data_IF_453039693822
#
_entry.id   IF_453039693822
#
_cell.length_a   1.000
_cell.length_b   1.000
_cell.length_c   1.000
_cell.angle_alpha   90.00
_cell.angle_beta   90.00
_cell.angle_gamma   90.00
#
_symmetry.space_group_name_H-M   'P 1'
#
loop_
_entity.id
_entity.type
_entity.pdbx_description
1 polymer ?
#
# COMPACT_ATOMS: atom_id res chain seq x y z
N UNK A 1 -54.86 8.36 39.84
CA UNK A 1 -55.37 8.93 39.34
C UNK A 1 -54.47 8.66 37.50
N UNK A 2 -54.74 8.05 36.79
CA UNK A 2 -55.16 8.79 35.49
C UNK A 2 -53.94 9.21 34.65
N UNK A 3 -53.27 9.04 33.11
CA UNK A 3 -54.43 7.80 32.56
C UNK A 3 -53.50 7.95 31.18
N UNK A 4 -53.89 6.55 30.56
CA UNK A 4 -53.24 6.13 29.36
C UNK A 4 -53.34 7.00 28.13
N UNK A 5 -52.27 6.90 26.88
CA UNK A 5 -52.56 6.79 25.71
C UNK A 5 -51.69 5.85 25.11
N UNK A 6 -51.65 4.57 24.39
CA UNK A 6 -51.10 4.22 23.01
C UNK A 6 -51.34 4.92 21.99
N UNK A 7 -50.63 5.16 21.23
CA UNK A 7 -51.18 5.32 19.13
C UNK A 7 -50.19 4.65 18.52
N UNK A 8 -50.40 3.42 18.17
CA UNK A 8 -49.80 2.74 16.75
C UNK A 8 -49.73 3.92 15.35
N UNK A 9 -48.76 3.83 15.05
CA UNK A 9 -48.99 3.83 13.49
C UNK A 9 -48.15 3.27 12.68
N UNK A 10 -48.94 2.62 12.40
CA UNK A 10 -48.75 1.53 11.32
C UNK A 10 -48.78 1.87 9.58
N UNK A 11 -48.13 2.44 9.37
CA UNK A 11 -48.29 2.90 7.33
C UNK A 11 -47.95 1.75 6.58
N UNK A 12 -48.44 0.50 6.12
CA UNK A 12 -47.75 0.15 4.62
C UNK A 12 -48.12 0.93 3.89
N UNK A 13 -46.83 0.96 2.94
CA UNK A 13 -47.07 1.57 1.20
C UNK A 13 -46.24 0.50 0.71
N UNK A 14 -47.00 -0.69 0.26
CA UNK A 14 -47.05 -1.62 -0.43
C UNK A 14 -47.19 -0.63 -1.60
N UNK A 15 -47.19 -0.02 -2.90
CA UNK A 15 -46.80 0.25 -4.20
C UNK A 15 -46.06 -0.10 -5.31
N UNK A 16 -45.70 -1.05 -6.13
CA UNK A 16 -45.06 -0.95 -7.05
C UNK A 16 -44.67 -0.08 -7.92
N UNK A 17 -43.43 -0.02 -8.62
CA UNK A 17 -43.52 0.81 -10.34
C UNK A 17 -42.23 0.01 -10.95
N UNK A 18 -43.16 -0.89 -11.97
CA UNK A 18 -42.30 -1.06 -12.77
C UNK A 18 -41.17 -0.62 -13.48
N UNK A 19 -40.37 -1.70 -13.55
CA UNK A 19 -38.75 -1.96 -14.65
C UNK A 19 -38.81 -1.78 -15.88
N UNK A 20 -38.91 -0.20 -16.58
CA UNK A 20 -39.01 -0.18 -17.70
C UNK A 20 -37.17 -0.26 -18.09
N UNK A 21 -37.23 -1.17 -18.85
CA UNK A 21 -35.72 -0.76 -19.30
C UNK A 21 -35.40 -0.50 -20.59
N UNK A 22 -35.14 0.70 -20.25
CA UNK A 22 -34.58 1.82 -21.43
C UNK A 22 -33.25 1.46 -21.98
N UNK A 23 -33.27 0.85 -23.02
CA UNK A 23 -32.27 0.34 -23.99
C UNK A 23 -31.28 1.53 -25.21
N UNK A 24 -30.45 1.99 -24.56
CA UNK A 24 -29.90 2.87 -24.72
C UNK A 24 -28.79 2.42 -26.70
N UNK A 25 -29.04 2.61 -27.89
CA UNK A 25 -28.82 2.11 -28.90
C UNK A 25 -27.83 3.06 -28.75
N UNK A 26 -26.51 3.07 -28.73
CA UNK A 26 -25.18 3.79 -29.02
C UNK A 26 -24.49 3.25 -30.64
N UNK A 27 -24.80 4.21 -31.46
CA UNK A 27 -24.45 4.32 -32.70
C UNK A 27 -22.73 4.43 -32.44
N UNK A 28 -22.04 3.30 -32.89
CA UNK A 28 -20.96 2.99 -33.44
C UNK A 28 -19.75 4.25 -34.43
N UNK A 29 -19.13 5.13 -33.60
CA UNK A 29 -18.65 5.83 -34.83
C UNK A 29 -17.82 5.33 -35.63
N UNK A 30 -17.79 5.05 -37.22
CA UNK A 30 -17.13 5.00 -38.37
C UNK A 30 -15.43 5.15 -38.02
N UNK A 31 -15.05 3.93 -37.83
CA UNK A 31 -13.02 4.21 -38.03
C UNK A 31 -12.79 4.88 -39.35
N UNK A 32 -11.95 6.17 -40.18
CA UNK A 32 -12.00 6.45 -40.82
C UNK A 32 -10.67 5.76 -41.28
N UNK A 33 -10.45 5.08 -42.33
CA UNK A 33 -9.12 4.34 -42.70
C UNK A 33 -8.14 5.08 -43.05
N UNK A 34 -6.78 5.43 -42.25
CA UNK A 34 -5.98 6.12 -42.63
C UNK A 34 -5.06 5.79 -43.20
N UNK A 35 -4.70 6.50 -44.50
CA UNK A 35 -3.92 5.65 -45.09
C UNK A 35 -2.42 5.71 -45.05
N UNK A 36 -1.77 4.55 -44.99
CA UNK A 36 -0.84 4.01 -44.55
C UNK A 36 0.14 4.58 -45.79
N UNK A 37 1.24 5.65 -45.55
CA UNK A 37 2.40 6.00 -46.03
C UNK A 37 3.33 5.61 -45.99
N UNK A 38 4.16 4.88 -46.81
CA UNK A 38 5.67 4.21 -46.85
C UNK A 38 6.55 5.14 -47.03
N UNK A 39 7.25 5.36 -45.77
CA UNK A 39 8.26 5.91 -45.14
C UNK A 39 9.55 5.13 -45.61
N UNK A 40 10.37 5.59 -46.53
CA UNK A 40 11.53 5.22 -47.01
C UNK A 40 12.85 4.63 -45.93
N UNK A 41 13.48 3.22 -45.99
CA UNK A 41 14.31 2.82 -45.37
C UNK A 41 15.91 3.68 -45.29
N UNK A 42 15.56 4.42 -45.74
CA UNK A 42 17.18 5.34 -45.68
C UNK A 42 16.79 6.70 -45.01
N UNK A 43 15.43 6.90 -44.64
CA UNK A 43 15.42 8.20 -43.64
C UNK A 43 15.58 7.69 -42.11
N UNK A 44 15.21 6.50 -41.79
CA UNK A 44 16.06 5.90 -40.67
C UNK A 44 17.13 5.56 -40.38
N UNK A 45 17.70 5.47 -40.95
CA UNK A 45 19.40 5.52 -40.63
C UNK A 45 19.91 7.00 -40.36
N UNK A 46 20.00 8.40 -40.91
CA UNK A 46 20.31 9.35 -40.20
C UNK A 46 19.82 9.64 -39.09
N UNK A 47 18.20 9.44 -38.62
CA UNK A 47 17.93 9.69 -37.12
C UNK A 47 18.89 9.00 -36.19
N UNK A 48 19.11 7.67 -36.44
CA UNK A 48 20.05 7.04 -35.52
C UNK A 48 21.11 7.36 -35.00
N UNK A 49 21.86 7.94 -35.96
CA UNK A 49 23.57 8.52 -35.81
C UNK A 49 23.27 10.37 -35.14
N UNK A 50 22.49 10.69 -34.57
CA UNK A 50 22.69 12.15 -34.33
C UNK A 50 21.74 12.28 -32.78
N UNK A 51 21.59 10.60 -31.69
CA UNK A 51 21.30 10.64 -30.44
C UNK A 51 21.87 10.27 -29.77
N UNK A 52 23.16 10.19 -29.95
CA UNK A 52 24.49 9.59 -29.18
C UNK A 52 25.33 11.15 -28.26
N UNK A 53 24.65 11.74 -27.75
CA UNK A 53 25.19 13.02 -26.88
C UNK A 53 24.43 13.75 -26.31
N UNK A 54 23.64 13.35 -25.83
CA UNK A 54 22.33 14.58 -24.37
C UNK A 54 22.21 13.78 -23.32
N UNK A 55 23.13 14.15 -22.45
CA UNK A 55 22.94 14.85 -20.95
C UNK A 55 22.95 13.36 -20.16
N UNK A 56 23.70 13.46 -19.24
CA UNK A 56 24.09 12.47 -17.99
C UNK A 56 22.87 13.64 -16.36
N UNK A 57 22.13 13.87 -17.14
CA UNK A 57 20.91 14.55 -16.14
C UNK A 57 19.79 13.58 -15.91
N UNK A 58 20.43 13.19 -14.38
CA UNK A 58 19.03 12.11 -13.60
C UNK A 58 18.10 11.52 -14.53
N UNK A 59 18.17 10.31 -14.98
CA UNK A 59 17.13 9.55 -15.69
C UNK A 59 17.01 8.89 -14.20
N UNK A 60 15.49 9.35 -13.26
CA UNK A 60 14.87 8.65 -12.35
C UNK A 60 14.77 6.86 -12.59
N UNK A 61 15.65 5.96 -12.31
CA UNK A 61 15.73 4.80 -12.76
C UNK A 61 14.21 4.32 -11.77
N UNK A 62 13.42 3.35 -12.45
CA UNK A 62 11.85 3.33 -12.26
C UNK A 62 12.94 1.77 -11.66
N UNK A 63 12.27 2.13 -10.21
CA UNK A 63 12.50 0.90 -9.36
C UNK A 63 11.28 0.17 -9.34
N UNK A 64 11.53 -1.31 -9.42
CA UNK A 64 10.79 -1.89 -10.06
C UNK A 64 10.22 -2.78 -8.24
N UNK A 65 11.68 -2.94 -7.56
CA UNK A 65 11.02 -3.20 -6.41
C UNK A 65 11.98 -2.57 -5.51
N UNK A 66 11.15 -2.64 -4.19
CA UNK A 66 11.68 -2.07 -2.84
C UNK A 66 12.31 -3.12 -1.64
N UNK A 67 13.11 -3.26 -1.11
CA UNK A 67 14.20 -2.84 -1.92
C UNK A 67 14.80 -3.84 -2.96
N UNK A 68 15.78 -3.50 -3.93
CA UNK A 68 16.42 -3.93 -4.91
C UNK A 68 16.61 -5.00 -5.03
N UNK A 69 16.74 -5.87 -5.82
CA UNK A 69 17.94 -7.60 -5.53
C UNK A 69 18.79 -7.35 -5.16
N UNK A 70 19.82 -6.70 -5.74
CA UNK A 70 21.53 -5.68 -5.06
C UNK A 70 21.45 -5.19 -3.82
N UNK A 71 20.36 -4.63 -3.51
CA UNK A 71 20.44 -4.05 -1.65
C UNK A 71 19.85 -5.77 -1.41
N UNK A 72 18.72 -6.32 -1.46
CA UNK A 72 18.67 -7.69 -0.88
C UNK A 72 19.89 -8.60 -0.81
N UNK A 73 20.41 -8.55 -1.32
CA UNK A 73 22.03 -9.63 -1.32
C UNK A 73 22.83 -9.27 -0.33
N UNK A 74 23.02 -7.87 -0.08
CA UNK A 74 23.43 -7.29 1.03
C UNK A 74 22.95 -7.60 2.60
N UNK A 75 21.71 -7.99 2.79
CA UNK A 75 21.24 -8.38 3.72
C UNK A 75 21.30 -10.09 4.04
N UNK A 76 21.58 -10.31 5.37
CA UNK A 76 21.33 -11.51 6.03
C UNK A 76 20.77 -12.62 5.49
N UNK A 77 20.98 -13.57 5.39
CA UNK A 77 20.53 -14.15 4.84
C UNK A 77 19.19 -15.43 5.89
N UNK A 78 17.87 -16.01 5.11
CA UNK A 78 17.20 -16.27 6.65
C UNK A 78 16.63 -17.51 6.78
N UNK A 79 17.97 -17.83 7.34
CA UNK A 79 17.92 -19.21 8.09
C UNK A 79 17.39 -19.03 9.48
N UNK A 80 16.83 -18.65 9.72
CA UNK A 80 16.03 -18.69 11.44
C UNK A 80 14.92 -18.00 11.37
N UNK A 81 13.98 -17.82 12.52
CA UNK A 81 12.90 -17.45 12.56
C UNK A 81 13.11 -16.07 12.33
N UNK A 82 12.41 -15.36 12.04
CA UNK A 82 12.89 -13.48 11.95
C UNK A 82 12.91 -12.59 13.19
N UNK A 83 10.94 -13.38 13.58
CA UNK A 83 10.57 -12.56 14.46
C UNK A 83 10.44 -13.46 15.75
N UNK A 84 10.63 -12.55 16.60
CA UNK A 84 10.81 -13.03 18.21
C UNK A 84 9.87 -11.52 18.90
N UNK A 85 9.54 -10.69 18.68
CA UNK A 85 8.81 -9.49 19.12
C UNK A 85 7.70 -9.14 18.97
N UNK A 86 6.67 -9.34 19.69
CA UNK A 86 4.90 -8.51 19.13
C UNK A 86 5.43 -7.37 18.78
N UNK A 87 4.79 -6.75 17.35
CA UNK A 87 4.80 -5.15 16.91
C UNK A 87 4.40 -4.56 18.23
N UNK A 88 3.59 -5.10 18.76
CA UNK A 88 2.24 -3.80 19.63
C UNK A 88 2.23 -4.61 21.21
N UNK A 89 1.49 -4.26 21.75
CA UNK A 89 1.01 -4.63 23.18
C UNK A 89 -0.14 -5.94 22.53
N UNK A 90 0.16 -7.05 22.70
CA UNK A 90 -1.26 -7.75 22.44
C UNK A 90 -2.27 -8.24 23.21
N UNK A 91 -1.96 -7.72 24.56
CA UNK A 91 -3.02 -6.89 25.19
C UNK A 91 -4.18 -6.26 24.70
N UNK A 92 -3.68 -5.21 24.17
CA UNK A 92 -4.22 -3.85 23.16
C UNK A 92 -5.20 -4.54 22.20
N UNK A 93 -4.73 -5.88 21.74
CA UNK A 93 -5.37 -6.18 20.13
C UNK A 93 -6.68 -7.19 20.53
N UNK A 94 -7.72 -6.78 20.26
CA UNK A 94 -8.97 -7.31 20.01
C UNK A 94 -9.50 -8.40 19.52
N UNK A 95 -9.04 -7.75 18.28
CA UNK A 95 -9.60 -8.78 17.50
C UNK A 95 -8.44 -8.98 16.19
N UNK A 96 -8.54 -9.77 15.00
CA UNK A 96 -7.23 -10.38 13.62
C UNK A 96 -8.23 -10.42 12.72
N UNK A 97 -8.56 -9.51 11.76
CA UNK A 97 -9.08 -9.87 10.50
C UNK A 97 -7.91 -10.93 9.41
N UNK A 98 -8.41 -11.78 9.14
CA UNK A 98 -7.21 -12.25 8.58
C UNK A 98 -7.34 -12.93 7.20
N UNK A 99 -5.97 -12.83 6.73
CA UNK A 99 -5.53 -12.58 4.97
C UNK A 99 -6.82 -13.61 4.23
N UNK A 100 -7.09 -12.71 2.99
CA UNK A 100 -7.78 -12.78 2.05
C UNK A 100 -10.05 -12.28 2.70
N UNK A 101 -10.02 -11.42 3.65
CA UNK A 101 -11.17 -10.79 3.98
C UNK A 101 -11.53 -10.05 2.83
N UNK A 102 -12.96 -10.01 2.55
CA UNK A 102 -13.53 -9.14 1.59
C UNK A 102 -14.06 -7.91 2.35
N UNK A 103 -14.44 -6.78 1.78
CA UNK A 103 -14.96 -5.56 2.58
C UNK A 103 -15.26 -4.74 2.07
N UNK A 104 -16.38 -5.35 1.09
CA UNK A 104 -16.91 -3.98 -0.02
C UNK A 104 -17.01 -2.34 0.84
N UNK A 105 -17.21 -1.70 -0.10
CA UNK A 105 -16.67 -1.48 -1.50
C UNK A 105 -15.33 -1.20 -1.07
N UNK A 106 -14.43 -0.92 -0.17
CA UNK A 106 -13.10 -0.64 -0.43
C UNK A 106 -12.49 -2.08 -0.44
N UNK A 107 -12.54 -3.18 -0.18
CA UNK A 107 -12.05 -4.17 -0.68
C UNK A 107 -12.80 -5.41 -1.06
N UNK A 108 -12.94 -5.34 -2.10
CA UNK A 108 -14.36 -6.43 -3.44
C UNK A 108 -13.36 -6.91 -3.92
N UNK A 109 -12.01 -7.62 -3.60
CA UNK A 109 -11.42 -8.72 -4.15
C UNK A 109 -10.27 -8.87 -2.50
N UNK A 110 -9.86 -9.72 -2.40
CA UNK A 110 -9.51 -10.32 -1.11
C UNK A 110 -8.34 -9.45 -0.58
N UNK A 111 -8.84 -9.17 0.93
CA UNK A 111 -7.16 -8.31 1.01
C UNK A 111 -5.76 -9.20 1.39
N UNK A 112 -4.78 -8.59 0.82
CA UNK A 112 -3.28 -9.16 1.19
C UNK A 112 -2.76 -9.08 1.89
N UNK A 113 -3.27 -8.49 2.77
CA UNK A 113 -2.59 -8.13 4.13
C UNK A 113 -3.57 -8.76 5.73
N UNK A 114 -3.43 -8.87 6.89
CA UNK A 114 -4.34 -9.10 7.93
C UNK A 114 -4.51 -7.34 8.55
N UNK A 115 -5.41 -7.32 9.32
CA UNK A 115 -5.77 -6.29 10.19
C UNK A 115 -5.78 -6.65 11.71
N UNK A 116 -5.08 -6.25 11.99
CA UNK A 116 -5.07 -6.16 13.85
C UNK A 116 -6.01 -4.56 14.10
N UNK A 117 -7.08 -4.86 15.39
CA UNK A 117 -8.13 -3.83 15.82
C UNK A 117 -7.60 -3.93 17.02
N UNK A 118 -7.66 -2.50 17.38
CA UNK A 118 -7.93 -2.21 19.08
C UNK A 118 -9.08 -1.93 19.35
N UNK A 119 -9.65 -1.05 20.78
CA UNK A 119 -10.50 -0.77 20.79
C UNK A 119 -10.80 0.76 20.38
N UNK A 120 -12.02 0.67 19.76
CA UNK A 120 -12.66 1.96 18.88
C UNK A 120 -12.09 3.40 19.98
N UNK A 121 -11.63 3.47 21.12
CA UNK A 121 -11.14 4.37 21.86
C UNK A 121 -10.34 5.25 21.57
N UNK A 122 -9.83 5.54 20.35
CA UNK A 122 -9.23 6.71 19.75
C UNK A 122 -7.70 6.71 20.67
N UNK A 123 -7.14 5.30 21.23
CA UNK A 123 -6.04 5.03 21.86
C UNK A 123 -4.58 4.84 20.74
N UNK A 124 -3.54 5.84 21.20
CA UNK A 124 -2.78 5.20 20.34
C UNK A 124 -1.82 4.11 20.61
N UNK A 125 -1.11 3.11 20.33
CA UNK A 125 -0.21 2.38 20.64
C UNK A 125 1.05 1.90 19.86
N UNK A 126 1.77 1.98 20.75
CA UNK A 126 3.13 2.08 20.50
C UNK A 126 3.28 0.98 19.57
N UNK A 127 3.98 1.16 17.95
CA UNK A 127 4.76 -0.09 17.54
C UNK A 127 6.39 -0.26 17.27
N UNK A 128 6.49 -1.36 17.47
CA UNK A 128 8.35 -1.46 17.83
C UNK A 128 8.54 -2.53 16.26
N UNK A 129 9.97 -2.08 16.41
CA UNK A 129 10.62 -3.13 15.71
C UNK A 129 10.41 -4.63 16.17
N UNK A 130 10.30 -5.83 15.32
CA UNK A 130 9.59 -7.02 15.40
C UNK A 130 10.69 -8.16 15.49
N UNK A 131 12.41 -7.53 14.82
CA UNK A 131 13.26 -8.58 14.64
C UNK A 131 14.25 -7.64 14.56
N UNK A 132 15.33 -7.62 14.56
CA UNK A 132 16.14 -6.85 13.95
C UNK A 132 16.13 -6.95 12.29
N UNK A 133 15.95 -5.69 11.63
CA UNK A 133 15.10 -5.13 10.59
C UNK A 133 16.17 -4.09 10.13
N UNK A 134 16.05 -4.07 8.39
CA UNK A 134 16.67 -3.09 7.74
C UNK A 134 15.99 -2.43 7.06
N UNK A 135 15.20 -0.83 7.40
CA UNK A 135 14.72 0.03 6.98
C UNK A 135 14.66 0.01 5.46
N UNK A 136 13.91 0.21 4.61
CA UNK A 136 14.08 0.12 3.19
C UNK A 136 13.17 1.30 2.51
N UNK A 137 11.80 1.71 2.96
CA UNK A 137 11.11 2.51 2.64
C UNK A 137 10.47 3.44 3.39
N UNK A 138 9.81 4.40 3.79
CA UNK A 138 8.84 4.95 4.54
C UNK A 138 7.91 6.07 3.43
N UNK A 139 6.70 5.53 3.52
CA UNK A 139 5.84 6.49 2.65
C UNK A 139 4.83 6.98 3.67
N UNK A 140 3.98 8.12 3.35
CA UNK A 140 3.20 8.86 3.84
C UNK A 140 1.97 9.46 2.76
N UNK A 141 1.32 9.64 3.51
CA UNK A 141 -0.41 10.48 2.70
C UNK A 141 -0.95 11.17 3.86
N UNK A 142 -1.58 12.50 3.52
CA UNK A 142 -2.60 13.09 4.02
C UNK A 142 -3.74 12.91 3.73
N UNK A 143 -4.81 12.99 4.97
CA UNK A 143 -6.02 13.05 4.39
C UNK A 143 -7.04 11.61 3.63
N UNK A 144 -6.02 10.71 3.46
CA UNK A 144 -6.54 9.70 2.73
C UNK A 144 -7.50 8.58 3.62
N UNK A 145 -7.09 8.29 5.23
CA UNK A 145 -7.86 7.95 6.13
C UNK A 145 -8.60 8.98 7.07
N UNK A 146 -9.45 8.85 8.01
CA UNK A 146 -9.70 9.40 9.27
C UNK A 146 -8.90 10.08 10.01
N UNK A 147 -7.52 9.55 9.81
CA UNK A 147 -6.41 10.42 10.47
C UNK A 147 -5.65 11.20 9.58
N UNK A 148 -5.49 12.18 9.93
CA UNK A 148 -4.79 13.10 9.50
C UNK A 148 -3.41 12.99 8.74
N UNK A 149 -2.95 12.10 8.79
CA UNK A 149 -1.84 11.63 8.48
C UNK A 149 -1.24 9.85 8.57
N UNK A 150 -1.53 8.95 7.45
CA UNK A 150 -0.68 7.82 7.65
C UNK A 150 0.83 7.34 6.77
N UNK A 151 1.11 6.81 7.78
CA UNK A 151 2.68 6.22 7.36
C UNK A 151 2.13 4.57 6.53
N UNK A 152 3.40 3.95 5.66
CA UNK A 152 3.77 2.98 5.81
C UNK A 152 5.15 2.44 5.88
N UNK A 153 5.73 2.11 6.93
CA UNK A 153 7.15 1.78 7.12
C UNK A 153 7.09 0.35 6.85
N UNK A 154 8.35 -0.15 5.51
CA UNK A 154 8.96 -1.01 4.69
C UNK A 154 10.38 -1.57 5.29
N UNK A 155 10.43 -2.28 5.43
CA UNK A 155 11.35 -3.13 5.99
C UNK A 155 11.54 -4.59 5.58
N UNK A 156 12.98 -4.77 5.55
CA UNK A 156 13.09 -6.36 5.37
C UNK A 156 14.03 -6.66 6.70
N UNK A 157 13.80 -8.15 6.76
CA UNK A 157 13.81 -8.46 8.11
C UNK A 157 15.42 -9.88 7.74
N UNK A 158 15.44 -10.21 6.09
CA UNK A 158 16.42 -11.19 5.93
C UNK A 158 16.17 -10.66 4.00
N UNK A 159 17.19 -11.45 3.36
CA UNK A 159 17.55 -11.11 2.22
C UNK A 159 16.59 -11.71 1.30
N UNK A 160 15.54 -12.64 1.83
CA UNK A 160 14.18 -13.07 1.09
C UNK A 160 12.90 -12.39 1.81
N UNK A 161 12.89 -11.71 2.98
CA UNK A 161 11.76 -11.12 3.72
C UNK A 161 10.99 -9.96 3.96
N UNK A 162 10.62 -9.35 3.25
CA UNK A 162 10.51 -8.45 3.67
C UNK A 162 8.76 -8.08 4.00
N UNK A 163 8.64 -6.81 5.06
CA UNK A 163 7.44 -6.50 5.28
C UNK A 163 6.99 -5.07 5.91
N UNK A 164 5.98 -4.78 6.14
CA UNK A 164 5.47 -3.60 6.43
C UNK A 164 4.36 -3.45 7.14
N UNK A 165 4.50 -2.20 7.91
CA UNK A 165 3.48 -1.50 8.91
C UNK A 165 2.55 -0.69 8.06
N UNK A 166 1.28 -0.27 8.17
CA UNK A 166 0.55 0.37 7.42
C UNK A 166 0.28 0.93 8.26
N UNK A 167 -0.67 1.91 7.99
CA UNK A 167 -1.38 2.78 9.02
C UNK A 167 -1.28 2.95 10.41
N UNK A 168 0.50 3.29 10.42
CA UNK A 168 1.14 4.16 11.55
C UNK A 168 0.68 5.24 11.23
N UNK A 169 0.88 5.87 12.43
CA UNK A 169 0.01 7.81 12.63
C UNK A 169 1.15 8.70 13.01
N UNK A 170 2.36 8.05 13.44
CA UNK A 170 3.36 8.86 14.09
C UNK A 170 4.52 7.51 13.44
N UNK A 171 5.63 8.79 13.44
CA UNK A 171 6.95 8.25 13.65
C UNK A 171 8.02 8.27 15.00
N UNK A 172 8.89 7.73 15.34
CA UNK A 172 9.64 7.69 15.85
C UNK A 172 10.51 9.09 15.74
N UNK A 173 11.37 9.72 16.84
CA UNK A 173 12.37 10.13 16.84
C UNK A 173 13.31 9.97 16.14
N UNK A 174 14.20 8.97 16.11
CA UNK A 174 14.83 7.70 15.77
C UNK A 174 14.44 7.59 14.16
N UNK A 175 13.64 7.15 14.02
CA UNK A 175 13.01 7.20 12.61
C UNK A 175 13.18 8.68 12.00
N UNK A 176 12.03 9.68 12.21
CA UNK A 176 12.45 10.45 12.07
C UNK A 176 13.92 11.63 11.34
N UNK A 177 14.77 10.80 12.16
CA UNK A 177 15.89 11.31 11.81
C UNK A 177 16.84 11.21 10.91
N UNK A 178 16.40 9.69 10.18
CA UNK A 178 16.51 8.76 9.19
C UNK A 178 16.16 9.33 7.91
N UNK A 179 14.65 9.39 7.94
CA UNK A 179 14.13 9.71 7.18
C UNK A 179 13.94 11.32 6.82
N UNK A 180 14.47 12.49 7.48
CA UNK A 180 14.74 13.70 7.26
C UNK A 180 15.99 14.05 6.31
N UNK A 181 16.90 12.55 6.64
CA UNK A 181 18.16 12.66 5.39
C UNK A 181 17.51 12.61 3.71
N UNK A 182 16.71 11.53 3.71
CA UNK A 182 16.17 11.30 2.62
C UNK A 182 15.39 11.88 1.62
N UNK A 183 15.32 11.91 0.40
CA UNK A 183 14.33 13.29 -0.29
C UNK A 183 13.36 12.54 -0.49
N UNK A 184 12.42 13.02 -0.70
CA UNK A 184 10.90 12.17 -1.72
C UNK A 184 11.17 11.88 -3.48
N UNK A 185 11.12 10.62 -3.27
CA UNK A 185 11.00 9.95 -4.48
C UNK A 185 9.18 9.85 -4.79
N UNK A 186 8.58 10.76 -5.12
CA UNK A 186 6.97 10.65 -5.11
C UNK A 186 6.67 9.63 -6.71
N UNK A 187 6.06 8.89 -6.08
CA UNK A 187 5.43 7.60 -6.81
C UNK A 187 3.57 7.98 -6.90
N UNK A 188 3.71 8.90 -5.99
CA UNK A 188 2.24 9.39 -5.52
C UNK A 188 1.49 10.60 -6.66
N UNK A 189 0.21 10.26 -7.10
CA UNK A 189 -0.51 11.53 -7.65
C UNK A 189 -0.99 11.78 -6.34
N UNK A 190 -1.00 13.14 -5.40
CA UNK A 190 -1.68 13.12 -4.02
C UNK A 190 -0.50 14.45 -2.78
N UNK A 191 -1.44 14.47 -2.02
CA UNK A 191 -0.55 14.95 -0.54
C UNK A 191 0.13 14.14 0.04
N UNK A 192 1.17 13.04 -0.90
CA UNK A 192 1.83 12.13 -0.42
C UNK A 192 3.54 12.11 -0.67
N UNK A 193 4.14 11.19 -0.04
CA UNK A 193 5.61 10.97 -0.49
C UNK A 193 5.80 9.20 -0.16
N UNK A 194 6.93 9.09 -0.91
CA UNK A 194 7.75 8.04 -0.56
C UNK A 194 9.09 8.18 -0.50
N UNK A 195 10.19 8.01 0.64
CA UNK A 195 11.32 8.04 0.98
C UNK A 195 11.76 6.56 0.92
N UNK A 196 12.84 6.41 0.22
CA UNK A 196 13.42 5.28 -0.58
C UNK A 196 14.87 5.18 0.94
N UNK A 197 14.94 4.09 1.98
CA UNK A 197 15.92 4.28 3.16
C UNK A 197 17.28 3.35 2.20
N UNK A 198 18.56 3.37 3.30
CA UNK A 198 19.48 3.01 2.29
C UNK A 198 19.88 1.46 3.48
N UNK A 199 18.98 0.72 4.05
CA UNK A 199 18.86 -0.66 5.04
C UNK A 199 19.62 -0.08 5.59
N UNK A 200 19.14 1.21 6.31
CA UNK A 200 19.55 1.58 8.11
C UNK A 200 18.77 0.39 8.88
N UNK A 201 19.79 -0.33 9.87
CA UNK A 201 19.76 -1.51 10.84
C UNK A 201 18.95 -0.97 11.66
N UNK A 202 17.54 -1.56 12.17
CA UNK A 202 16.96 -1.36 13.28
C UNK A 202 16.79 -2.25 14.11
N UNK A 203 17.49 -2.29 15.91
CA UNK A 203 17.31 -3.23 17.00
C UNK A 203 15.95 -4.02 16.96
N UNK A 204 15.57 -5.11 17.19
CA UNK A 204 14.59 -5.04 17.85
C UNK A 204 13.73 -4.88 18.90
N UNK A 205 12.86 -4.90 18.83
CA UNK A 205 12.31 -3.88 20.02
C UNK A 205 11.84 -2.29 19.96
N UNK A 206 13.09 -1.80 19.25
CA UNK A 206 13.18 -0.41 18.76
C UNK A 206 12.07 0.21 18.35
N UNK A 207 11.32 1.41 19.11
CA UNK A 207 10.40 2.04 19.17
C UNK A 207 10.44 2.78 17.32
N UNK A 208 9.02 2.71 16.22
CA UNK A 208 8.95 3.04 15.19
C UNK A 208 8.40 3.98 14.60
N UNK A 209 7.06 3.98 15.92
CA UNK A 209 6.24 5.32 15.46
C UNK A 209 4.80 4.62 16.82
N UNK A 210 3.93 5.17 16.12
CA UNK A 210 2.16 4.80 17.27
C UNK A 210 0.95 4.23 15.94
N UNK A 211 0.38 3.43 16.23
CA UNK A 211 -0.95 2.86 15.49
C UNK A 211 -1.88 3.13 15.88
N UNK A 212 -2.93 2.89 15.58
CA UNK A 212 -4.40 2.86 16.07
C UNK A 212 -5.44 4.72 16.08
N UNK A 213 -5.31 5.08 16.96
CA UNK A 213 -6.49 6.94 16.82
C UNK A 213 -7.18 6.51 16.39
N UNK A 214 -7.52 7.17 15.36
CA UNK A 214 -9.75 6.98 15.22
C UNK A 214 -9.62 6.06 14.00
N UNK A 215 -8.52 5.50 13.49
CA UNK A 215 -8.91 3.96 12.69
C UNK A 215 -9.23 2.92 13.74
N UNK A 216 -8.39 2.74 14.71
CA UNK A 216 -8.28 1.46 15.63
C UNK A 216 -7.96 0.22 14.85
N UNK A 217 -7.48 0.40 13.71
CA UNK A 217 -6.61 -0.79 13.76
C UNK A 217 -5.36 -0.11 12.83
N UNK A 218 -4.51 -1.36 12.37
CA UNK A 218 -3.04 -1.33 11.66
C UNK A 218 -3.02 -3.25 10.69
N UNK A 219 -2.16 -2.50 10.10
CA UNK A 219 -1.55 -3.54 9.07
C UNK A 219 -0.23 -4.25 9.44
N UNK A 220 -0.06 -5.37 9.10
CA UNK A 220 1.08 -6.38 9.34
C UNK A 220 1.04 -6.80 8.24
N UNK A 221 2.17 -6.81 7.23
CA UNK A 221 1.85 -7.16 5.75
C UNK A 221 3.63 -8.21 6.00
N UNK A 222 3.50 -9.03 4.87
CA UNK A 222 5.11 -9.74 4.55
C UNK A 222 4.76 -10.05 3.11
N UNK A 223 6.09 -10.28 2.80
CA UNK A 223 6.30 -10.44 0.76
C UNK A 223 7.19 -11.96 1.41
N UNK A 224 7.40 -12.68 1.04
CA UNK A 224 8.30 -13.91 1.24
C UNK A 224 8.36 -14.46 -0.34
N UNK A 225 9.80 -14.14 -0.39
CA UNK A 225 10.36 -13.91 -2.28
C UNK A 225 10.79 -15.69 -2.25
N UNK A 226 10.53 -16.47 -0.95
CA UNK A 226 10.93 -18.07 -1.76
C UNK A 226 9.59 -18.46 -2.12
N UNK A 227 8.69 -18.02 -2.06
CA UNK A 227 7.04 -18.47 -2.24
C UNK A 227 6.41 -17.36 -3.51
N UNK A 228 6.83 -18.10 -4.33
CA UNK A 228 5.61 -17.55 -5.80
C UNK A 228 4.30 -17.61 -5.56
N UNK A 229 3.72 -16.71 -5.83
CA UNK A 229 2.29 -16.87 -5.98
C UNK A 229 2.02 -17.33 -7.18
N UNK A 230 1.44 -18.62 -7.42
CA UNK A 230 0.94 -19.76 -8.72
C UNK A 230 -0.04 -19.06 -9.73
N UNK A 231 -0.55 -17.85 -9.06
CA UNK A 231 -1.92 -17.01 -9.65
C UNK A 231 -1.47 -15.75 -10.02
N UNK A 232 -0.30 -15.67 -10.10
CA UNK A 232 0.44 -14.11 -11.00
C UNK A 232 0.71 -14.98 -12.23
N UNK A 233 -0.45 -14.58 -13.83
CA UNK A 233 0.31 -15.09 -15.31
C UNK A 233 1.52 -14.27 -15.29
N UNK A 234 2.86 -14.88 -15.11
CA UNK A 234 3.88 -14.64 -14.89
C UNK A 234 4.36 -13.62 -16.23
N UNK A 235 3.49 -13.70 -17.22
CA UNK A 235 3.83 -13.52 -18.79
C UNK A 235 3.22 -11.98 -19.11
N UNK A 236 2.09 -11.28 -17.93
CA UNK A 236 1.91 -10.37 -17.98
C UNK A 236 2.20 -9.10 -16.94
N UNK A 237 3.07 -9.42 -16.30
CA UNK A 237 4.26 -8.43 -15.79
C UNK A 237 5.65 -8.58 -16.04
N UNK A 238 5.80 -7.98 -17.19
CA UNK A 238 7.01 -7.68 -18.00
C UNK A 238 8.28 -7.40 -16.98
#
# INVERSE_FOLDING_TARGET
>A
MEKRLFFFILCLFLLGCSTEEMILDVEEPEVEKTRNIPVSKEEVKEIEKTTTQQDTSSQKVFRIEIPTKSERERLPSCDTSPFTTFPVDMNDVTSITPLGNLGPPGHTFPTQHPHLHFDQSGKEVEIVAPADIYLTAVAWSNGITQDPRDYTIYFSVCNDIIAYYNHVKTISPELQTIFDTKKCESFSVGQGCTKILDLEKIEEGTLLGTVGLRQGNWDFGLIDLRKPLDFVKPKRYP
#
